data_IF_095828048966
#
_entry.id   IF_095828048966
#
_cell.length_a   1.000
_cell.length_b   1.000
_cell.length_c   1.000
_cell.angle_alpha   90.00
_cell.angle_beta   90.00
_cell.angle_gamma   90.00
#
_symmetry.space_group_name_H-M   'P 1'
#
loop_
_entity.id
_entity.type
_entity.pdbx_description
1 polymer ?
#
# COMPACT_ATOMS: atom_id res chain seq x y z
N UNK A 1 4.40 -17.54 32.81
CA UNK A 1 3.99 -18.54 31.47
C UNK A 1 4.70 -17.40 30.25
N UNK A 2 4.85 -18.75 29.52
CA UNK A 2 5.70 -18.25 28.15
C UNK A 2 5.26 -16.97 27.54
N UNK A 3 5.95 -15.79 27.31
CA UNK A 3 5.98 -15.08 25.83
C UNK A 3 6.06 -15.71 25.17
N UNK A 4 5.39 -15.92 24.09
CA UNK A 4 5.10 -16.43 22.93
C UNK A 4 4.92 -15.11 22.41
N UNK A 5 6.51 -14.30 22.15
CA UNK A 5 6.78 -13.22 20.86
C UNK A 5 6.57 -14.13 19.65
N UNK A 6 5.51 -14.34 19.19
CA UNK A 6 5.37 -14.30 17.43
C UNK A 6 5.85 -13.23 16.84
N UNK A 7 7.26 -13.54 16.60
CA UNK A 7 8.21 -12.76 15.82
C UNK A 7 7.29 -13.99 14.24
N UNK A 8 7.16 -13.25 13.76
CA UNK A 8 6.22 -13.71 12.31
C UNK A 8 7.30 -13.32 11.06
N UNK A 9 8.60 -13.29 11.34
CA UNK A 9 9.59 -13.83 10.53
C UNK A 9 8.94 -14.43 9.46
N UNK A 10 8.20 -14.01 8.78
CA UNK A 10 8.04 -15.35 7.90
C UNK A 10 8.45 -14.55 5.97
N UNK A 11 9.91 -14.82 6.42
CA UNK A 11 10.42 -14.89 5.41
C UNK A 11 10.12 -15.92 4.22
N UNK A 12 9.85 -15.03 2.71
CA UNK A 12 9.34 -15.98 1.66
C UNK A 12 9.94 -15.41 0.40
N UNK A 13 10.82 -15.34 -0.21
CA UNK A 13 11.37 -15.96 -1.26
C UNK A 13 11.71 -14.91 -2.53
N UNK A 14 13.30 -15.07 -2.39
CA UNK A 14 13.78 -14.67 -4.01
C UNK A 14 13.18 -14.76 -4.98
N UNK A 15 12.35 -14.44 -5.57
CA UNK A 15 11.84 -14.57 -6.48
C UNK A 15 12.65 -14.20 -8.00
N UNK A 16 13.56 -14.84 -8.19
CA UNK A 16 14.75 -14.98 -9.26
C UNK A 16 13.92 -14.14 -10.17
N UNK A 17 14.56 -13.16 -11.19
CA UNK A 17 14.18 -12.22 -12.32
C UNK A 17 13.72 -13.41 -13.42
N UNK A 18 12.76 -14.01 -13.53
CA UNK A 18 12.17 -14.36 -14.87
C UNK A 18 11.85 -13.43 -15.91
N UNK A 19 12.70 -13.46 -17.20
CA UNK A 19 12.51 -11.88 -18.27
C UNK A 19 10.91 -12.39 -18.84
N UNK A 20 10.40 -11.38 -18.74
CA UNK A 20 9.01 -12.04 -19.56
C UNK A 20 9.10 -10.83 -20.67
N UNK A 21 9.04 -11.44 -22.01
CA UNK A 21 9.29 -11.05 -23.52
C UNK A 21 7.71 -11.61 -24.20
N UNK A 22 6.81 -10.63 -24.17
CA UNK A 22 5.11 -11.27 -24.90
C UNK A 22 4.19 -10.39 -24.47
N UNK A 23 3.36 -10.65 -25.71
CA UNK A 23 2.30 -10.09 -25.41
C UNK A 23 1.16 -10.11 -24.69
N UNK A 24 1.16 -11.79 -24.44
CA UNK A 24 0.59 -12.73 -23.05
C UNK A 24 1.14 -12.24 -21.86
N UNK A 25 1.66 -11.86 -21.67
CA UNK A 25 2.96 -12.38 -20.32
C UNK A 25 1.94 -10.91 -19.82
N UNK A 26 1.81 -9.87 -20.16
CA UNK A 26 1.18 -8.67 -19.69
C UNK A 26 -0.01 -8.88 -19.09
N UNK A 27 -1.08 -9.91 -19.49
CA UNK A 27 -2.05 -10.32 -18.70
C UNK A 27 -1.79 -10.84 -17.63
N UNK A 28 -0.78 -11.89 -17.56
CA UNK A 28 -0.62 -13.25 -17.08
C UNK A 28 -0.19 -12.38 -15.73
N UNK A 29 1.09 -11.18 -15.95
CA UNK A 29 1.62 -10.57 -14.71
C UNK A 29 0.71 -9.82 -14.31
N UNK A 30 -0.27 -9.26 -14.78
CA UNK A 30 -1.45 -8.77 -13.47
C UNK A 30 -2.14 -9.38 -13.21
N UNK A 31 -2.63 -10.43 -13.42
CA UNK A 31 -3.21 -11.58 -12.82
C UNK A 31 -2.57 -12.16 -11.44
N UNK A 32 -1.09 -12.30 -12.21
CA UNK A 32 -0.31 -12.60 -10.43
C UNK A 32 -0.46 -11.94 -9.47
N UNK A 33 0.05 -10.62 -9.98
CA UNK A 33 -0.29 -9.29 -9.20
C UNK A 33 -1.26 -9.54 -8.28
N UNK A 34 -2.58 -9.32 -9.32
CA UNK A 34 -4.24 -9.48 -8.38
C UNK A 34 -3.76 -10.49 -7.26
N UNK A 35 -3.56 -11.96 -7.86
CA UNK A 35 -3.80 -12.95 -6.98
C UNK A 35 -2.79 -12.85 -5.29
N UNK A 36 -1.78 -12.61 -5.69
CA UNK A 36 -0.90 -11.86 -4.42
C UNK A 36 -1.42 -10.97 -3.72
N UNK A 37 -2.10 -9.92 -3.80
CA UNK A 37 -2.80 -8.68 -3.35
C UNK A 37 -3.72 -9.37 -2.67
N UNK A 38 -4.69 -10.42 -3.55
CA UNK A 38 -5.59 -11.05 -2.65
C UNK A 38 -5.18 -11.66 -1.76
N UNK A 39 -4.11 -12.65 -1.79
CA UNK A 39 -3.79 -13.44 -0.97
C UNK A 39 -3.24 -12.69 0.33
N UNK A 40 -2.36 -11.33 0.21
CA UNK A 40 -2.15 -10.57 1.13
C UNK A 40 -3.17 -10.66 2.11
N UNK A 41 -4.29 -9.71 1.57
CA UNK A 41 -5.38 -9.42 2.02
C UNK A 41 -6.25 -10.49 3.11
N UNK A 42 -6.40 -11.99 2.15
CA UNK A 42 -7.03 -12.83 3.17
C UNK A 42 -6.13 -13.32 4.33
N UNK A 43 -4.90 -13.35 4.31
CA UNK A 43 -3.85 -13.22 5.27
C UNK A 43 -4.38 -12.19 6.39
N UNK A 44 -3.95 -10.91 5.93
CA UNK A 44 -4.39 -10.29 7.06
C UNK A 44 -5.90 -9.46 7.73
N UNK A 45 -6.68 -10.88 6.94
CA UNK A 45 -8.10 -11.13 7.54
C UNK A 45 -8.19 -11.93 8.66
N UNK A 46 -7.71 -13.25 8.51
CA UNK A 46 -7.21 -14.30 9.04
C UNK A 46 -6.39 -13.82 10.46
N UNK A 47 -5.59 -13.23 10.08
CA UNK A 47 -4.57 -12.43 11.76
C UNK A 47 -5.44 -11.36 12.13
N UNK A 48 -6.49 -10.66 12.05
CA UNK A 48 -6.91 -9.86 12.13
C UNK A 48 -7.92 -10.03 12.77
N UNK A 49 -9.23 -11.42 12.41
CA UNK A 49 -10.19 -12.46 13.03
C UNK A 49 -8.89 -13.00 14.30
N UNK A 50 -7.95 -13.59 14.06
CA UNK A 50 -7.02 -14.29 15.61
C UNK A 50 -6.40 -13.73 16.41
N UNK A 51 -6.18 -12.19 16.32
CA UNK A 51 -6.01 -11.11 17.17
C UNK A 51 -7.32 -10.76 17.75
N UNK A 52 -8.38 -10.54 17.47
CA UNK A 52 -9.43 -10.16 17.89
C UNK A 52 -10.12 -11.09 19.25
N UNK A 53 -9.81 -12.38 19.01
CA UNK A 53 -9.92 -13.04 19.55
C UNK A 53 -8.88 -13.22 21.12
N UNK A 54 -7.42 -12.59 20.73
CA UNK A 54 -6.57 -12.82 22.30
C UNK A 54 -7.00 -11.46 22.62
N UNK A 55 -8.17 -10.34 22.44
CA UNK A 55 -8.32 -9.32 23.21
C UNK A 55 -9.68 -9.96 24.26
N UNK A 56 -9.84 -10.99 24.37
CA UNK A 56 -11.10 -11.39 25.02
C UNK A 56 -10.32 -11.61 26.64
N UNK A 57 -11.31 -11.68 27.64
CA UNK A 57 -10.55 -11.31 28.98
C UNK A 57 -9.27 -10.15 29.49
N UNK A 58 -8.80 -9.79 28.58
CA UNK A 58 -8.01 -8.23 28.28
C UNK A 58 -8.94 -7.25 29.53
N UNK A 59 -7.98 -6.34 29.98
CA UNK A 59 -8.63 -5.21 30.90
C UNK A 59 -8.75 -4.40 29.51
N UNK A 60 -9.20 -2.95 29.87
CA UNK A 60 -9.23 -2.13 28.87
C UNK A 60 -7.50 -1.57 28.69
N UNK A 61 -6.93 -1.12 29.15
CA UNK A 61 -5.14 -0.59 29.44
C UNK A 61 -4.36 -1.80 28.54
N UNK A 62 -4.53 -3.52 28.88
CA UNK A 62 -4.15 -4.34 28.05
C UNK A 62 -4.77 -4.00 26.59
N UNK A 63 -5.86 -4.05 26.16
CA UNK A 63 -6.86 -4.24 24.57
C UNK A 63 -6.33 -2.94 23.97
N UNK A 64 -6.25 -1.78 24.73
CA UNK A 64 -5.53 -0.51 23.70
C UNK A 64 -3.59 -0.98 23.50
N UNK A 65 -2.96 -1.12 24.62
CA UNK A 65 -2.01 -1.72 24.34
C UNK A 65 -1.31 -2.44 23.08
N UNK A 66 -1.96 -3.84 23.26
CA UNK A 66 -2.47 -4.68 22.28
C UNK A 66 -3.21 -4.28 20.41
N UNK A 67 -4.10 -3.19 20.94
CA UNK A 67 -4.41 -3.03 19.55
C UNK A 67 -3.52 -1.81 18.68
N UNK A 68 -2.72 -1.36 19.70
CA UNK A 68 -1.41 0.15 19.32
C UNK A 68 -0.54 -0.92 18.40
N UNK A 69 0.41 -1.85 19.38
CA UNK A 69 1.31 -2.81 18.96
C UNK A 69 0.72 -3.72 17.26
N UNK A 70 -0.20 -3.98 17.50
CA UNK A 70 -0.88 -4.80 16.21
C UNK A 70 -1.08 -4.36 15.28
N UNK A 71 -1.41 -2.90 14.92
CA UNK A 71 -1.25 -2.15 14.45
C UNK A 71 -0.08 -1.58 13.61
N UNK A 72 0.72 -1.27 14.56
CA UNK A 72 2.14 -1.33 13.93
C UNK A 72 2.84 -1.90 13.25
N UNK A 73 2.13 -3.67 14.03
CA UNK A 73 3.42 -4.54 13.18
C UNK A 73 2.07 -4.87 11.88
N UNK A 74 0.47 -4.61 11.70
CA UNK A 74 0.22 -4.83 10.31
C UNK A 74 0.72 -3.53 9.31
N UNK A 75 0.82 -2.18 9.88
CA UNK A 75 1.49 -1.42 9.63
C UNK A 75 2.86 -1.77 8.72
N UNK A 76 3.84 -2.00 9.59
CA UNK A 76 5.35 -2.63 8.72
C UNK A 76 4.79 -3.75 7.85
N UNK A 77 4.42 -4.38 7.85
CA UNK A 77 3.75 -5.73 7.12
C UNK A 77 3.57 -5.15 5.88
N UNK A 78 2.63 -4.23 6.14
CA UNK A 78 1.76 -3.55 4.27
C UNK A 78 2.90 -3.07 4.00
N UNK A 79 3.86 -2.27 4.50
CA UNK A 79 4.66 -1.27 3.69
C UNK A 79 6.24 -1.99 3.46
N UNK A 80 6.12 -3.11 3.80
CA UNK A 80 7.52 -4.18 3.10
C UNK A 80 6.86 -4.87 2.46
N UNK A 81 5.52 -5.22 1.85
CA UNK A 81 4.14 -5.53 1.02
C UNK A 81 4.79 -5.09 -0.01
N UNK A 82 4.01 -3.58 0.23
CA UNK A 82 3.95 -2.32 -0.82
C UNK A 82 5.48 -2.27 -1.62
N UNK A 83 6.56 -2.80 -0.96
CA UNK A 83 8.07 -2.00 -1.53
C UNK A 83 8.42 -3.60 -2.41
N UNK A 84 7.88 -4.86 -2.03
CA UNK A 84 8.01 -5.83 -2.97
C UNK A 84 7.30 -6.02 -4.44
N UNK A 85 6.15 -5.40 -3.68
CA UNK A 85 5.20 -4.86 -5.08
C UNK A 85 5.88 -4.02 -5.65
N UNK A 86 6.52 -2.78 -5.80
CA UNK A 86 7.38 -1.77 -6.44
C UNK A 86 8.08 -2.72 -6.98
N UNK A 87 9.06 -3.03 -6.69
CA UNK A 87 10.42 -3.99 -7.25
C UNK A 87 10.08 -4.47 -8.22
N UNK A 88 9.12 -5.71 -8.24
CA UNK A 88 8.32 -6.58 -9.43
C UNK A 88 7.60 -5.95 -10.69
N UNK A 89 6.90 -4.81 -10.12
CA UNK A 89 6.38 -3.59 -11.06
C UNK A 89 7.43 -2.80 -12.06
N UNK A 90 8.68 -2.47 -11.27
CA UNK A 90 9.52 -1.77 -11.38
C UNK A 90 10.20 -2.65 -12.78
N UNK A 91 11.09 -4.27 -12.23
CA UNK A 91 11.23 -4.46 -13.12
C UNK A 91 10.60 -5.29 -14.17
N UNK A 92 9.29 -5.35 -14.13
CA UNK A 92 8.38 -6.03 -15.59
C UNK A 92 8.55 -4.23 -16.59
N UNK A 93 7.89 -3.36 -15.91
CA UNK A 93 8.21 -2.28 -16.61
C UNK A 93 9.14 -2.08 -17.13
N UNK A 94 10.56 -2.01 -16.76
CA UNK A 94 11.62 -2.32 -17.73
C UNK A 94 12.35 -2.65 -18.78
N UNK A 95 11.67 -4.13 -18.40
CA UNK A 95 11.86 -4.98 -19.03
C UNK A 95 10.92 -4.90 -20.52
N UNK A 96 9.58 -4.40 -20.32
CA UNK A 96 8.75 -4.39 -21.34
C UNK A 96 9.25 -2.73 -22.04
N UNK A 97 9.93 -1.85 -21.74
CA UNK A 97 10.58 -0.47 -22.02
C UNK A 97 11.78 -1.02 -22.77
N UNK A 98 12.57 -2.11 -22.26
CA UNK A 98 13.77 -2.43 -23.26
C UNK A 98 13.32 -2.86 -24.56
N UNK A 99 12.18 -4.14 -24.56
CA UNK A 99 11.85 -4.55 -25.47
C UNK A 99 11.01 -3.35 -26.66
N UNK A 100 10.72 -2.49 -26.19
CA UNK A 100 10.15 -1.49 -26.66
C UNK A 100 10.79 -0.39 -27.97
N UNK A 101 10.84 -0.81 -29.58
CA UNK A 101 11.49 -0.08 -30.25
C UNK A 101 11.14 1.03 -31.11
N UNK A 102 10.24 1.84 -30.57
CA UNK A 102 8.97 2.97 -30.88
C UNK A 102 9.61 4.11 -29.70
N UNK A 103 10.31 3.79 -28.41
CA UNK A 103 10.49 4.85 -27.37
C UNK A 103 11.93 5.35 -28.25
N UNK A 104 12.40 6.29 -27.95
CA UNK A 104 13.62 6.85 -27.51
C UNK A 104 14.68 6.31 -26.18
N UNK A 105 15.55 6.55 -25.82
CA UNK A 105 16.04 6.21 -24.13
C UNK A 105 15.47 7.20 -23.04
N UNK A 106 15.21 8.66 -23.56
CA UNK A 106 14.93 9.23 -22.59
C UNK A 106 13.34 9.52 -22.49
N UNK A 107 12.52 8.91 -23.24
CA UNK A 107 11.25 8.36 -23.12
C UNK A 107 10.76 7.26 -22.03
N UNK A 108 11.91 6.90 -22.11
CA UNK A 108 11.55 5.36 -21.49
C UNK A 108 12.26 5.83 -19.85
N UNK A 109 13.14 6.50 -20.22
CA UNK A 109 13.98 7.03 -18.62
C UNK A 109 12.47 7.87 -17.82
N UNK A 110 11.87 8.75 -18.84
CA UNK A 110 10.83 9.62 -18.15
C UNK A 110 10.01 9.03 -17.47
N UNK A 111 9.48 7.92 -18.19
CA UNK A 111 8.28 6.63 -17.76
C UNK A 111 8.90 6.07 -16.49
N UNK A 112 9.40 5.76 -16.15
CA UNK A 112 10.17 4.83 -15.29
C UNK A 112 10.63 6.00 -14.29
N UNK A 113 10.93 7.09 -14.19
CA UNK A 113 10.92 8.48 -13.34
C UNK A 113 9.28 8.53 -12.56
N UNK A 114 8.57 8.88 -14.02
CA UNK A 114 7.22 8.71 -13.11
C UNK A 114 6.69 7.96 -12.32
N UNK A 115 6.81 6.74 -12.97
CA UNK A 115 6.96 5.70 -12.20
C UNK A 115 7.14 5.26 -10.32
N UNK A 116 8.32 5.93 -10.20
CA UNK A 116 9.25 5.94 -9.47
C UNK A 116 8.44 7.47 -8.25
N UNK A 117 8.16 8.28 -8.91
CA UNK A 117 7.58 9.75 -8.43
C UNK A 117 6.51 8.84 -7.60
N UNK A 118 5.72 8.79 -8.52
CA UNK A 118 3.96 7.88 -8.05
C UNK A 118 4.44 6.88 -6.84
N UNK A 119 5.26 6.32 -6.88
CA UNK A 119 5.40 5.36 -5.84
C UNK A 119 5.53 6.29 -4.49
N UNK A 120 6.96 6.94 -4.73
CA UNK A 120 7.21 7.45 -3.63
C UNK A 120 5.94 8.35 -2.72
N UNK A 121 5.23 9.27 -3.39
CA UNK A 121 4.34 9.87 -3.15
C UNK A 121 2.88 8.99 -2.38
N UNK A 122 2.75 7.87 -2.75
CA UNK A 122 2.10 6.94 -2.10
C UNK A 122 2.87 6.51 -0.71
N UNK A 123 4.30 6.25 -1.26
CA UNK A 123 4.70 6.23 0.31
C UNK A 123 4.98 7.18 1.19
N UNK A 124 4.72 8.59 0.99
CA UNK A 124 4.53 9.34 2.25
C UNK A 124 3.24 9.85 2.31
N UNK A 125 2.30 9.84 1.54
CA UNK A 125 0.57 9.39 1.61
C UNK A 125 0.38 8.88 2.74
N UNK A 126 0.97 7.62 2.78
CA UNK A 126 0.64 6.52 3.93
C UNK A 126 1.22 6.55 4.76
N UNK A 127 2.40 7.06 4.49
CA UNK A 127 3.59 7.25 5.87
C UNK A 127 2.55 8.42 7.22
N UNK A 128 2.05 9.49 6.13
CA UNK A 128 1.53 10.55 7.16
C UNK A 128 -0.02 10.13 7.15
N UNK A 129 -0.52 9.01 6.60
CA UNK A 129 -1.54 8.68 7.11
C UNK A 129 -1.68 8.00 8.02
N UNK A 130 -0.95 7.34 8.57
CA UNK A 130 -0.60 6.38 9.45
C UNK A 130 -0.14 7.19 11.00
N UNK A 131 0.73 8.04 10.93
CA UNK A 131 1.01 9.11 11.87
C UNK A 131 0.16 9.62 12.41
N UNK A 132 -1.08 10.18 11.40
CA UNK A 132 -2.07 11.20 11.78
C UNK A 132 -3.24 10.39 12.24
N UNK A 133 -3.43 9.29 11.87
CA UNK A 133 -4.65 8.18 12.61
C UNK A 133 -3.97 7.82 13.73
N UNK A 134 -2.87 7.41 14.36
CA UNK A 134 -2.04 7.48 15.73
C UNK A 134 -2.00 8.63 16.58
N UNK A 135 -2.08 9.87 15.98
CA UNK A 135 -2.00 10.85 16.25
C UNK A 135 -3.81 11.15 17.01
N UNK A 136 -4.01 11.38 15.94
CA UNK A 136 -5.80 11.74 16.32
C UNK A 136 -6.63 10.36 17.49
N UNK A 137 -6.19 8.94 17.53
CA UNK A 137 -6.89 8.19 18.23
C UNK A 137 -6.32 8.20 19.61
N UNK A 138 -4.82 8.33 19.81
CA UNK A 138 -4.57 9.00 21.00
C UNK A 138 -5.14 9.99 22.10
N UNK A 139 -5.11 11.07 20.81
CA UNK A 139 -6.43 12.32 21.20
C UNK A 139 -7.43 11.82 21.79
N UNK A 140 -8.31 11.25 20.65
CA UNK A 140 -9.60 11.12 21.46
C UNK A 140 -10.09 9.98 22.39
N UNK A 141 -8.75 9.28 22.61
CA UNK A 141 -8.63 8.25 23.72
C UNK A 141 -8.72 8.57 25.05
N UNK A 142 -7.21 9.87 24.79
CA UNK A 142 -7.35 10.69 25.98
C UNK A 142 -8.08 11.47 26.54
N UNK A 143 -8.76 12.65 25.33
CA UNK A 143 -9.49 13.42 26.12
C UNK A 143 -10.73 13.54 26.94
N UNK A 144 -10.68 13.97 28.34
CA UNK A 144 -11.74 12.95 28.94
C UNK A 144 -12.49 14.10 29.02
N UNK A 145 -12.93 15.38 28.52
CA UNK A 145 -14.48 16.10 27.95
C UNK A 145 -15.58 15.11 27.13
N UNK A 146 -14.85 13.90 26.20
CA UNK A 146 -15.73 13.22 25.87
C UNK A 146 -16.25 12.41 26.55
N UNK A 147 -17.46 11.89 26.16
CA UNK A 147 -18.27 10.59 26.75
C UNK A 147 -18.10 9.24 25.35
N UNK A 148 -18.02 7.73 26.02
CA UNK A 148 -17.85 6.82 24.70
C UNK A 148 -18.30 7.25 23.17
N UNK A 149 -19.64 7.45 23.52
CA UNK A 149 -20.41 7.82 22.58
C UNK A 149 -19.95 8.96 21.89
N UNK A 150 -19.55 10.00 21.95
CA UNK A 150 -19.33 11.40 21.10
C UNK A 150 -17.88 10.67 20.90
N UNK A 151 -16.81 9.55 21.38
CA UNK A 151 -15.22 9.62 20.87
C UNK A 151 -15.54 8.52 20.00
N UNK A 152 -16.94 7.69 19.57
CA UNK A 152 -17.44 7.01 18.86
C UNK A 152 -17.76 7.71 17.34
N UNK A 153 -18.13 8.39 17.56
CA UNK A 153 -18.90 9.28 16.58
C UNK A 153 -17.57 10.47 16.33
N UNK A 154 -16.87 10.84 16.80
CA UNK A 154 -15.64 11.40 15.97
C UNK A 154 -14.46 10.79 15.53
N UNK A 155 -14.71 9.55 15.93
CA UNK A 155 -13.83 8.86 15.09
C UNK A 155 -14.21 8.31 13.94
N UNK A 156 -15.83 8.08 13.71
CA UNK A 156 -16.29 7.93 12.98
C UNK A 156 -16.16 8.60 11.87
N UNK A 157 -16.63 10.09 12.44
CA UNK A 157 -15.99 11.28 10.82
C UNK A 157 -15.01 10.89 11.11
N UNK A 158 -14.20 10.66 11.40
CA UNK A 158 -12.39 11.02 11.21
C UNK A 158 -12.38 10.21 10.01
N UNK A 159 -12.79 8.95 10.18
CA UNK A 159 -12.53 8.44 9.02
C UNK A 159 -13.00 7.92 7.99
N UNK A 160 -14.31 8.38 7.77
CA UNK A 160 -15.20 8.90 6.39
C UNK A 160 -14.39 10.06 6.20
N UNK A 161 -13.71 10.78 6.74
CA UNK A 161 -13.17 12.06 5.96
C UNK A 161 -11.46 11.60 5.31
N UNK A 162 -10.79 10.21 5.83
CA UNK A 162 -10.02 9.32 5.57
C UNK A 162 -10.18 8.78 4.34
N UNK A 163 -11.36 7.98 4.36
CA UNK A 163 -11.74 7.57 2.99
C UNK A 163 -12.29 8.16 1.55
N UNK A 164 -12.62 10.26 1.99
CA UNK A 164 -12.72 10.75 0.90
C UNK A 164 -11.74 11.14 0.40
N UNK A 165 -10.50 11.00 1.62
CA UNK A 165 -9.11 12.09 0.71
C UNK A 165 -8.10 10.24 0.27
N UNK A 166 -8.29 9.16 0.64
CA UNK A 166 -7.89 7.98 -0.09
C UNK A 166 -8.84 8.23 -1.91
N UNK A 167 -10.34 8.68 -1.76
CA UNK A 167 -10.78 8.40 -2.74
C UNK A 167 -9.99 9.52 -3.96
N UNK A 168 -9.60 10.98 -3.10
CA UNK A 168 -9.09 12.01 -4.04
C UNK A 168 -7.87 11.73 -4.34
N UNK A 169 -6.91 11.38 -3.20
CA UNK A 169 -5.66 11.17 -4.24
C UNK A 169 -5.46 10.17 -5.10
N UNK A 170 -6.31 8.88 -4.78
CA UNK A 170 -6.02 7.89 -5.83
C UNK A 170 -6.86 8.51 -7.26
N UNK A 171 -7.54 9.43 -7.17
CA UNK A 171 -8.32 10.40 -8.24
C UNK A 171 -7.15 10.99 -9.12
N UNK A 172 -6.55 11.59 -8.29
CA UNK A 172 -5.32 12.52 -9.16
C UNK A 172 -4.45 11.66 -9.87
N UNK A 173 -3.76 10.39 -8.67
CA UNK A 173 -2.69 10.05 -9.39
C UNK A 173 -3.18 9.26 -10.92
N UNK A 174 -4.50 8.87 -10.87
CA UNK A 174 -5.17 8.16 -12.04
C UNK A 174 -5.50 9.57 -13.30
N UNK A 175 -5.51 10.86 -12.84
CA UNK A 175 -5.99 11.64 -14.02
C UNK A 175 -3.85 12.12 -14.38
N UNK A 176 -3.38 12.05 -13.34
CA UNK A 176 -1.49 12.41 -13.55
C UNK A 176 -1.01 11.13 -14.51
N UNK A 177 -1.35 9.98 -14.27
CA UNK A 177 -1.13 8.69 -15.04
C UNK A 177 -1.79 9.19 -16.75
N UNK A 178 -2.90 9.44 -17.13
CA UNK A 178 -3.26 9.64 -18.26
C UNK A 178 -2.81 10.71 -19.03
N UNK A 179 -2.52 12.14 -17.91
CA UNK A 179 -1.88 13.44 -18.66
C UNK A 179 -0.42 13.03 -19.25
N UNK A 180 0.23 11.86 -18.24
CA UNK A 180 1.60 11.45 -18.71
C UNK A 180 2.06 10.49 -19.77
N UNK A 181 0.76 9.55 -19.65
CA UNK A 181 0.61 8.55 -21.13
C UNK A 181 0.02 9.51 -22.79
N UNK A 182 -0.53 10.46 -22.10
CA UNK A 182 -0.79 11.43 -23.41
C UNK A 182 0.49 12.02 -23.88
N UNK A 183 1.12 12.82 -23.17
CA UNK A 183 2.21 13.10 -23.15
C UNK A 183 3.18 12.63 -24.12
N UNK A 184 3.77 11.30 -23.56
CA UNK A 184 4.75 10.21 -24.24
C UNK A 184 3.49 9.92 -25.80
N UNK A 185 2.44 9.77 -25.72
CA UNK A 185 2.18 8.98 -26.95
C UNK A 185 2.24 10.28 -28.01
N UNK A 186 1.95 11.64 -27.85
CA UNK A 186 1.89 12.53 -28.30
C UNK A 186 3.68 12.89 -29.20
N UNK A 187 4.43 12.56 -27.90
CA UNK A 187 6.18 12.77 -28.95
C UNK A 187 6.52 11.66 -29.33
N UNK A 188 6.51 10.40 -29.48
CA UNK A 188 6.36 9.57 -30.12
C UNK A 188 5.67 9.32 -31.57
N UNK A 189 4.58 10.36 -31.72
CA UNK A 189 3.83 10.43 -32.86
C UNK A 189 4.87 12.08 -33.72
N UNK A 190 5.46 12.61 -33.04
CA UNK A 190 5.96 13.90 -33.42
C UNK A 190 7.58 13.38 -33.98
N UNK A 191 7.87 12.07 -33.89
CA UNK A 191 8.91 11.85 -34.12
C UNK A 191 9.21 11.15 -35.06
N UNK A 192 7.78 10.92 -35.98
CA UNK A 192 7.39 10.43 -37.12
C UNK A 192 7.12 11.34 -38.43
#
# INVERSE_FOLDING_TARGET
MKKNIVLLIAGLLLISGNVWAGQGEGKAFREQVKKERQEHRQQQQQENQAFRQTLQGKSQAEKVAAVTAHRETQYQENKAFDVQEHQKNTSFLESKLAANTKMTQAQKTELINHFESQYQENVNFRDQRHNANIAYFQKIANDPSLIPEQKKAAIKTYMDQQKAQDKAHHQEQRSENQVEKAKIRSEIQSQK
#
